data_IF_460845733735
#
_entry.id   IF_460845733735
#
_cell.length_a   1.000
_cell.length_b   1.000
_cell.length_c   1.000
_cell.angle_alpha   90.00
_cell.angle_beta   90.00
_cell.angle_gamma   90.00
#
_symmetry.space_group_name_H-M   'P 1'
#
loop_
_entity.id
_entity.type
_entity.pdbx_description
1 polymer ?
#
# COMPACT_ATOMS: atom_id res chain seq x y z
N UNK A 1 23.60 37.51 11.18
CA UNK A 1 22.16 36.75 10.54
C UNK A 1 21.83 36.20 12.12
N UNK A 2 21.11 36.59 12.64
CA UNK A 2 20.60 35.42 14.07
C UNK A 2 20.04 34.03 13.69
N UNK A 3 20.78 33.14 13.92
CA UNK A 3 20.84 31.96 13.59
C UNK A 3 20.67 31.33 14.70
N UNK A 4 19.09 31.25 14.95
CA UNK A 4 18.55 30.61 16.28
C UNK A 4 18.38 29.19 16.51
N UNK A 5 19.85 28.52 16.58
CA UNK A 5 20.27 27.16 16.32
C UNK A 5 19.43 25.99 16.77
N UNK A 6 18.34 26.18 17.69
CA UNK A 6 17.18 25.39 17.96
C UNK A 6 16.37 25.16 17.20
N UNK A 7 15.66 26.17 16.42
CA UNK A 7 14.93 26.31 15.10
C UNK A 7 15.40 25.50 14.41
N UNK A 8 16.42 25.64 13.82
CA UNK A 8 17.43 25.32 12.47
C UNK A 8 17.11 23.95 12.65
N UNK A 9 17.56 23.37 13.71
CA UNK A 9 17.72 22.04 13.82
C UNK A 9 16.51 21.52 13.64
N UNK A 10 15.28 21.92 14.24
CA UNK A 10 13.65 21.81 14.16
C UNK A 10 13.44 21.74 12.74
N UNK A 11 13.74 22.99 12.07
CA UNK A 11 13.61 22.85 10.21
C UNK A 11 14.13 21.81 9.70
N UNK A 12 15.41 21.40 10.23
CA UNK A 12 16.15 20.57 9.12
C UNK A 12 15.62 18.77 9.72
N UNK A 13 15.07 18.49 10.54
CA UNK A 13 14.24 17.46 10.75
C UNK A 13 13.47 17.20 10.38
N UNK A 14 12.14 18.35 10.14
CA UNK A 14 10.99 18.18 9.54
C UNK A 14 11.40 18.25 7.59
N UNK A 15 12.57 18.77 7.43
CA UNK A 15 12.39 19.15 6.01
C UNK A 15 13.10 17.49 5.45
N UNK A 16 13.60 16.60 6.63
CA UNK A 16 13.33 15.27 6.10
C UNK A 16 12.28 14.65 6.01
N UNK A 17 11.40 15.06 5.91
CA UNK A 17 10.06 14.26 5.44
C UNK A 17 9.38 14.06 4.05
N UNK A 18 9.12 13.26 3.43
CA UNK A 18 8.40 13.09 2.17
C UNK A 18 7.59 14.42 1.78
N UNK A 19 7.82 15.30 0.54
CA UNK A 19 7.16 16.30 0.13
C UNK A 19 7.25 18.09 1.27
N UNK A 20 8.10 17.32 1.87
CA UNK A 20 8.36 19.03 2.70
C UNK A 20 9.78 19.67 2.98
N UNK A 21 9.64 20.75 1.73
CA UNK A 21 11.13 21.40 1.67
C UNK A 21 11.50 22.20 2.64
N UNK A 22 12.24 23.29 2.71
CA UNK A 22 12.85 23.87 3.73
C UNK A 22 12.03 24.86 4.08
N UNK A 23 11.41 25.07 3.16
CA UNK A 23 10.57 26.66 3.88
C UNK A 23 9.48 26.47 4.54
N UNK A 24 8.50 25.50 3.82
CA UNK A 24 7.75 24.66 4.28
C UNK A 24 7.79 24.16 5.97
N UNK A 25 8.79 23.58 6.38
CA UNK A 25 9.35 23.02 7.12
C UNK A 25 9.85 23.99 8.27
N UNK A 26 10.37 25.37 7.81
CA UNK A 26 10.85 26.41 9.12
C UNK A 26 8.89 27.00 9.13
N UNK A 27 7.77 26.66 8.06
CA UNK A 27 6.69 27.64 8.65
C UNK A 27 6.06 26.37 9.64
N UNK A 28 6.33 25.41 9.31
CA UNK A 28 5.91 24.02 10.48
C UNK A 28 6.33 24.42 11.90
N UNK A 29 7.70 24.75 11.78
CA UNK A 29 8.96 24.63 12.93
C UNK A 29 8.39 26.06 13.39
N UNK A 30 8.26 27.23 13.26
CA UNK A 30 7.57 28.14 13.70
C UNK A 30 6.38 28.07 14.19
N UNK A 31 5.44 27.37 13.60
CA UNK A 31 4.06 26.90 13.60
C UNK A 31 4.30 26.07 15.49
N UNK A 32 4.96 25.05 15.44
CA UNK A 32 5.06 24.42 16.70
C UNK A 32 5.77 25.67 17.81
N UNK A 33 6.64 26.24 17.31
CA UNK A 33 7.13 27.32 18.51
C UNK A 33 5.68 27.87 19.03
N UNK A 34 4.66 28.03 18.47
CA UNK A 34 3.87 29.34 18.94
C UNK A 34 2.54 28.16 19.66
N UNK A 35 2.93 27.03 19.94
CA UNK A 35 1.92 25.99 20.06
C UNK A 35 1.99 26.06 21.82
N UNK A 36 1.14 25.79 22.77
CA UNK A 36 1.26 25.40 23.64
C UNK A 36 2.36 24.38 24.43
N UNK A 37 2.49 24.05 25.61
CA UNK A 37 3.70 22.82 25.90
C UNK A 37 2.66 21.78 26.41
N UNK A 38 1.36 21.90 26.55
CA UNK A 38 0.17 20.50 26.60
C UNK A 38 0.70 19.40 25.12
N UNK A 39 0.42 20.58 23.98
CA UNK A 39 0.28 19.78 22.85
C UNK A 39 1.52 19.40 22.26
N UNK A 40 2.66 20.50 22.27
CA UNK A 40 3.96 20.09 22.20
C UNK A 40 4.07 18.65 22.90
N UNK A 41 3.66 18.11 24.16
CA UNK A 41 4.22 16.87 24.54
C UNK A 41 3.62 15.87 24.44
N UNK A 42 2.33 16.47 23.58
CA UNK A 42 1.08 15.23 23.39
C UNK A 42 1.88 14.50 21.98
N UNK A 43 2.49 15.87 21.09
CA UNK A 43 2.95 15.47 19.81
C UNK A 43 4.28 14.67 19.77
N UNK A 44 5.14 14.77 21.42
CA UNK A 44 6.15 13.78 21.15
C UNK A 44 6.05 13.12 21.48
N UNK A 45 5.28 12.52 23.02
CA UNK A 45 4.53 11.13 22.97
C UNK A 45 4.21 10.07 22.29
N UNK A 46 3.57 11.05 21.16
CA UNK A 46 2.86 10.18 20.20
C UNK A 46 4.06 9.93 18.62
N UNK A 47 4.97 10.41 18.36
CA UNK A 47 5.64 10.53 17.95
C UNK A 47 6.60 8.80 18.39
N UNK A 48 7.28 9.46 19.73
CA UNK A 48 8.03 8.59 20.23
C UNK A 48 7.63 7.56 20.30
N UNK A 49 6.01 6.95 20.92
CA UNK A 49 5.42 5.53 20.79
C UNK A 49 5.07 5.06 19.13
N UNK A 50 5.50 6.19 18.51
CA UNK A 50 4.64 5.41 16.77
C UNK A 50 5.25 3.86 16.24
N UNK A 51 6.53 3.28 16.79
CA UNK A 51 6.82 1.85 16.51
C UNK A 51 6.46 1.12 17.91
N UNK A 52 5.46 1.39 18.97
CA UNK A 52 5.03 0.59 19.90
C UNK A 52 3.47 0.27 19.71
N UNK A 53 3.11 1.37 19.05
CA UNK A 53 1.29 1.82 18.83
C UNK A 53 1.26 0.62 17.55
N UNK A 54 2.02 1.24 16.62
CA UNK A 54 1.94 0.46 15.27
C UNK A 54 2.31 -0.07 15.01
N UNK A 55 1.73 -2.03 14.49
CA UNK A 55 2.56 -3.33 14.18
C UNK A 55 1.88 -3.16 12.91
N UNK A 56 2.38 -4.16 11.98
CA UNK A 56 2.62 -5.36 11.29
C UNK A 56 1.53 -6.49 11.33
N UNK A 57 0.21 -6.41 11.36
CA UNK A 57 -1.19 -7.98 11.00
C UNK A 57 -0.32 -8.58 11.09
N UNK A 58 -0.06 -9.94 11.86
CA UNK A 58 0.84 -11.36 11.36
C UNK A 58 0.06 -11.80 10.46
N UNK A 59 -1.29 -11.48 10.14
CA UNK A 59 -1.89 -12.50 8.97
C UNK A 59 -1.56 -11.23 7.32
N UNK A 60 -2.05 -10.66 7.17
CA UNK A 60 -1.98 -9.88 6.27
C UNK A 60 -1.08 -8.49 5.94
N UNK A 61 0.00 -8.58 7.04
CA UNK A 61 1.25 -7.15 7.05
C UNK A 61 0.43 -5.33 7.20
N UNK A 62 -0.76 -5.76 7.36
CA UNK A 62 -1.48 -4.56 7.41
C UNK A 62 -0.92 -3.57 8.51
N UNK A 63 -0.95 -1.94 8.38
CA UNK A 63 -0.64 -1.27 9.66
C UNK A 63 -1.94 -2.09 10.77
N UNK A 64 -1.89 -1.77 12.27
CA UNK A 64 -2.57 -1.87 12.98
C UNK A 64 -2.01 -2.30 14.36
N UNK A 65 -2.97 -1.28 15.38
CA UNK A 65 -2.52 -1.18 16.38
C UNK A 65 -2.52 -2.57 17.33
N UNK A 66 -3.35 -3.71 16.63
CA UNK A 66 -3.32 -5.03 17.39
C UNK A 66 -2.58 -5.99 16.69
N UNK A 67 -2.09 -7.43 17.26
CA UNK A 67 -1.33 -8.46 16.69
C UNK A 67 -2.01 -8.89 15.73
N UNK A 68 -3.46 -8.92 15.11
CA UNK A 68 -4.83 -8.72 13.99
C UNK A 68 -5.47 -7.58 13.75
N UNK A 69 -5.19 -7.47 12.49
CA UNK A 69 -5.94 -6.11 12.51
C UNK A 69 -7.30 -6.28 11.98
N UNK A 70 -8.44 -5.27 12.27
CA UNK A 70 -9.58 -5.33 11.96
C UNK A 70 -10.38 -6.05 10.63
N UNK A 71 -10.26 -6.13 10.03
CA UNK A 71 -9.78 -6.94 8.60
C UNK A 71 -9.97 -8.33 8.94
N UNK A 72 -8.65 -8.39 9.11
CA UNK A 72 -8.08 -10.13 9.47
C UNK A 72 -9.25 -11.31 10.54
N UNK A 73 -9.73 -10.08 11.42
CA UNK A 73 -10.31 -10.61 12.64
C UNK A 73 -11.82 -10.19 12.36
N UNK A 74 -12.12 -10.01 11.26
CA UNK A 74 -13.59 -10.27 11.43
C UNK A 74 -14.27 -11.54 10.57
N UNK A 75 -15.16 -11.78 11.27
CA UNK A 75 -15.70 -13.37 10.59
C UNK A 75 -16.46 -13.38 9.49
N UNK A 76 -17.24 -11.67 9.39
CA UNK A 76 -18.15 -11.60 8.29
C UNK A 76 -17.33 -11.52 6.65
N UNK A 77 -15.80 -11.66 7.09
CA UNK A 77 -15.48 -11.46 5.49
C UNK A 77 -15.07 -12.84 4.68
N UNK A 78 -14.66 -12.48 3.59
CA UNK A 78 -14.68 -13.94 2.84
C UNK A 78 -13.14 -14.14 2.83
N UNK A 79 -12.69 -14.71 3.99
CA UNK A 79 -11.00 -15.36 4.29
C UNK A 79 -10.87 -16.12 2.83
N UNK A 80 -11.26 -16.81 2.21
CA UNK A 80 -11.31 -17.53 1.11
C UNK A 80 -10.65 -16.89 -0.08
N UNK A 81 -10.84 -15.07 -0.02
CA UNK A 81 -10.33 -14.68 -1.25
C UNK A 81 -9.45 -13.19 -0.48
N UNK A 82 -8.16 -13.52 -1.04
CA UNK A 82 -6.81 -12.59 -1.17
C UNK A 82 -7.26 -11.52 -2.22
N UNK A 83 -6.79 -10.16 -1.64
CA UNK A 83 -6.35 -9.22 -2.40
C UNK A 83 -4.92 -8.78 -2.24
N UNK A 84 -3.97 -8.50 -2.87
CA UNK A 84 -3.30 -8.51 -3.17
C UNK A 84 -2.46 -7.12 -3.28
N UNK A 85 -2.10 -6.17 -2.20
CA UNK A 85 -1.80 -4.87 -2.74
C UNK A 85 0.20 -4.82 -2.45
N UNK A 86 0.37 -3.75 -2.76
CA UNK A 86 2.13 -2.92 -2.56
C UNK A 86 1.88 -2.69 -1.02
N UNK A 87 1.23 -1.70 -1.11
CA UNK A 87 1.50 -0.91 0.65
C UNK A 87 -0.41 -0.65 1.33
N UNK A 88 -0.18 0.18 2.13
CA UNK A 88 -1.38 0.02 3.16
C UNK A 88 -1.93 1.36 2.55
N UNK A 89 -2.08 1.94 1.98
CA UNK A 89 -2.20 3.14 1.18
C UNK A 89 -3.23 2.67 0.25
N UNK A 90 -2.34 1.71 -0.77
CA UNK A 90 -3.35 1.13 -1.80
C UNK A 90 -4.39 0.30 -1.50
N UNK A 91 -4.60 -0.93 0.03
CA UNK A 91 -5.60 -1.13 1.12
C UNK A 91 -6.42 -0.08 0.81
N UNK A 92 -6.36 0.81 1.62
CA UNK A 92 -7.29 1.84 2.22
C UNK A 92 -7.86 2.58 0.84
N UNK A 93 -7.25 2.41 -0.34
CA UNK A 93 -8.01 2.91 -1.22
C UNK A 93 -8.94 1.91 -2.06
N UNK A 94 -9.01 0.54 -1.81
CA UNK A 94 -9.67 -0.29 -2.07
C UNK A 94 -10.46 -0.32 -1.09
N UNK A 95 -10.53 -0.46 0.03
CA UNK A 95 -11.40 -0.61 1.34
C UNK A 95 -12.32 0.52 1.37
N UNK A 96 -12.00 1.46 0.96
CA UNK A 96 -12.94 2.75 1.03
C UNK A 96 -13.89 2.78 -0.25
N UNK A 97 -13.47 1.64 -0.71
CA UNK A 97 -14.95 1.80 -2.34
C UNK A 97 -16.32 1.08 -1.81
N UNK A 98 -15.82 0.16 -0.70
CA UNK A 98 -16.59 -0.93 -0.02
C UNK A 98 -17.19 -1.93 -1.00
N UNK A 99 -16.33 -2.30 -2.11
CA UNK A 99 -16.92 -3.36 -3.00
C UNK A 99 -16.41 -4.49 -2.78
N UNK A 100 -15.17 -4.47 -1.90
CA UNK A 100 -14.57 -5.44 -2.07
C UNK A 100 -14.68 -6.13 -0.14
N UNK A 101 -14.92 -6.98 -0.22
CA UNK A 101 -15.24 -8.19 0.88
C UNK A 101 -14.56 -9.13 1.64
N UNK A 102 -13.77 -9.35 0.23
CA UNK A 102 -12.76 -10.32 0.96
C UNK A 102 -11.83 -10.21 1.83
N UNK A 103 -10.03 -10.46 2.08
CA UNK A 103 -9.18 -9.62 3.01
C UNK A 103 -7.69 -9.33 1.95
N UNK A 104 -6.99 -9.01 2.94
CA UNK A 104 -5.94 -7.96 2.00
C UNK A 104 -4.79 -8.61 2.12
N UNK A 105 -3.25 -8.70 1.50
CA UNK A 105 -2.14 -9.62 1.51
C UNK A 105 -0.99 -7.74 1.16
N UNK A 106 -0.04 -7.55 1.86
CA UNK A 106 0.42 -6.37 2.13
C UNK A 106 1.65 -6.62 1.37
N UNK A 107 1.87 -6.72 0.68
CA UNK A 107 3.90 -7.01 -0.18
C UNK A 107 4.89 -6.74 0.60
N UNK A 108 4.03 -5.20 0.60
CA UNK A 108 5.50 -3.64 1.13
C UNK A 108 6.32 -3.60 0.25
N UNK A 109 6.25 -3.57 -0.79
CA UNK A 109 6.64 -3.33 -2.41
C UNK A 109 6.24 -4.07 -3.44
N UNK A 110 7.25 -3.96 -4.42
CA UNK A 110 7.04 -4.71 -5.69
C UNK A 110 8.35 -4.95 -6.23
N UNK A 111 9.28 -5.93 -7.01
CA UNK A 111 10.84 -6.05 -7.28
C UNK A 111 10.80 -5.12 -8.22
N UNK A 112 12.01 -4.83 -7.82
CA UNK A 112 12.69 -3.45 -8.82
C UNK A 112 13.93 -3.51 -8.67
N UNK A 113 14.54 -4.40 -9.86
CA UNK A 113 16.35 -4.11 -10.05
C UNK A 113 17.10 -3.42 -9.87
N UNK A 114 16.35 -2.11 -10.40
CA UNK A 114 16.92 -0.56 -10.09
C UNK A 114 16.77 0.16 -8.86
N UNK A 115 15.98 -0.46 -8.02
CA UNK A 115 15.91 0.05 -6.59
C UNK A 115 17.00 -0.96 -5.74
N UNK A 116 17.29 -2.48 -6.25
CA UNK A 116 18.27 -3.18 -5.34
C UNK A 116 16.87 -4.22 -4.62
N UNK A 117 15.23 -3.47 -5.03
CA UNK A 117 14.49 -4.28 -4.45
C UNK A 117 14.51 -6.07 -4.74
N UNK A 118 14.72 -6.89 -4.24
CA UNK A 118 15.01 -8.54 -4.71
C UNK A 118 13.22 -9.33 -4.35
N UNK A 119 13.13 -10.64 -4.72
CA UNK A 119 12.11 -11.44 -4.21
C UNK A 119 12.43 -11.67 -2.61
N UNK A 120 13.30 -11.61 -1.86
CA UNK A 120 13.62 -11.53 -0.24
C UNK A 120 12.70 -10.09 0.23
N UNK A 121 12.98 -9.33 -0.78
CA UNK A 121 12.62 -8.01 0.11
C UNK A 121 10.85 -7.42 -0.01
N UNK A 122 10.36 -8.67 -0.30
CA UNK A 122 9.33 -8.31 -0.32
C UNK A 122 8.10 -9.51 -0.03
N UNK A 123 6.65 -9.59 0.62
CA UNK A 123 5.89 -10.61 1.49
C UNK A 123 5.61 -11.48 0.92
N UNK A 124 6.46 -12.39 -0.21
CA UNK A 124 5.60 -13.19 -1.35
C UNK A 124 5.86 -14.70 -0.47
N UNK A 125 6.97 -15.09 0.36
CA UNK A 125 6.74 -16.19 0.92
C UNK A 125 6.00 -16.36 1.75
N UNK A 126 5.73 -15.36 2.38
CA UNK A 126 4.47 -15.25 3.80
C UNK A 126 3.38 -15.10 2.96
N UNK A 127 2.88 -14.68 1.77
CA UNK A 127 1.67 -15.20 1.04
C UNK A 127 1.64 -16.46 0.60
N UNK A 128 2.76 -17.52 -0.12
CA UNK A 128 2.48 -18.81 -0.49
C UNK A 128 1.94 -19.22 0.64
N UNK A 129 2.70 -19.35 1.82
CA UNK A 129 2.14 -19.92 3.64
C UNK A 129 1.56 -20.05 3.97
N UNK A 130 0.19 -18.45 3.59
CA UNK A 130 -1.14 -18.69 3.60
C UNK A 130 -1.76 -19.10 2.63
N UNK A 131 -1.50 -19.04 1.70
CA UNK A 131 -2.44 -19.77 0.39
C UNK A 131 -2.20 -21.05 1.18
N UNK A 132 -0.91 -21.70 1.59
CA UNK A 132 -1.15 -23.14 1.70
C UNK A 132 -1.93 -23.87 2.88
N UNK A 133 -1.62 -22.93 3.95
CA UNK A 133 -2.55 -23.31 4.97
C UNK A 133 -4.10 -23.16 4.90
N UNK A 134 -4.13 -22.60 4.12
CA UNK A 134 -6.07 -22.03 3.81
C UNK A 134 -6.56 -22.36 2.55
N UNK A 135 -7.73 -22.73 2.47
CA UNK A 135 -8.46 -23.13 1.39
C UNK A 135 -8.73 -21.74 0.54
N UNK A 136 -7.78 -21.25 -0.16
CA UNK A 136 -7.97 -20.04 -1.29
C UNK A 136 -9.11 -20.55 -2.10
N UNK A 137 -10.07 -19.99 -2.63
CA UNK A 137 -10.37 -19.65 -3.80
C UNK A 137 -9.97 -18.82 -5.07
N UNK A 138 -10.08 -17.68 -4.03
CA UNK A 138 -9.67 -16.22 -5.20
C UNK A 138 -8.55 -15.57 -4.52
N UNK A 139 -7.16 -15.04 -5.39
CA UNK A 139 -6.43 -14.29 -5.42
C UNK A 139 -6.44 -13.01 -6.27
N UNK A 140 -6.68 -11.90 -6.01
CA UNK A 140 -6.97 -10.85 -6.52
C UNK A 140 -5.83 -9.96 -6.61
N UNK A 141 -4.71 -9.86 -7.92
CA UNK A 141 -4.03 -9.10 -8.13
C UNK A 141 -4.23 -7.35 -8.22
N UNK A 142 -4.07 -6.53 -7.10
CA UNK A 142 -4.36 -4.95 -7.23
C UNK A 142 -3.04 -4.17 -6.92
N UNK A 143 -2.09 -3.80 -8.21
CA UNK A 143 -1.37 -3.18 -8.10
C UNK A 143 -1.46 -2.19 -9.13
N UNK A 144 -0.76 -0.73 -9.11
CA UNK A 144 -0.82 0.46 -9.68
C UNK A 144 -0.17 0.02 -11.05
N UNK A 145 -0.47 0.56 -12.21
CA UNK A 145 0.42 0.40 -13.62
C UNK A 145 1.70 0.73 -13.85
N UNK A 146 2.36 -0.42 -13.77
CA UNK A 146 4.06 -0.18 -13.72
C UNK A 146 4.67 -1.54 -14.25
N UNK A 147 5.85 -1.27 -14.97
CA UNK A 147 7.16 -2.59 -14.90
C UNK A 147 7.18 -3.82 -13.79
N UNK A 148 7.56 -2.84 -12.60
CA UNK A 148 7.57 -3.55 -11.72
C UNK A 148 6.65 -4.41 -11.36
N UNK A 149 5.42 -3.76 -11.38
CA UNK A 149 3.82 -4.27 -11.11
C UNK A 149 3.41 -5.64 -11.62
N UNK A 150 3.79 -5.26 -12.72
CA UNK A 150 3.44 -6.42 -14.49
C UNK A 150 4.58 -7.79 -13.91
N UNK A 151 5.91 -7.21 -13.60
CA UNK A 151 7.21 -8.23 -13.53
C UNK A 151 6.52 -8.82 -12.01
N UNK A 152 6.13 -8.02 -10.69
CA UNK A 152 5.87 -8.76 -9.80
C UNK A 152 4.47 -9.29 -9.93
N UNK A 153 3.50 -9.20 -10.36
CA UNK A 153 2.44 -9.92 -10.61
C UNK A 153 2.82 -11.04 -11.28
N UNK A 154 3.64 -11.56 -12.61
CA UNK A 154 3.60 -12.68 -13.00
C UNK A 154 4.43 -13.45 -12.26
N UNK A 155 5.44 -12.86 -11.90
CA UNK A 155 5.95 -13.94 -10.40
C UNK A 155 5.49 -14.72 -9.80
N UNK A 156 4.55 -13.72 -8.86
CA UNK A 156 3.48 -14.23 -8.04
C UNK A 156 2.68 -14.94 -8.91
N UNK A 157 1.70 -14.79 -9.82
CA UNK A 157 0.92 -15.90 -10.82
C UNK A 157 2.05 -17.18 -10.57
N UNK A 158 3.23 -17.23 -11.05
CA UNK A 158 4.25 -18.39 -11.46
C UNK A 158 4.29 -19.11 -10.29
N UNK A 159 4.60 -18.16 -9.57
CA UNK A 159 5.03 -19.16 -7.69
C UNK A 159 3.87 -19.97 -7.34
N UNK A 160 2.43 -19.16 -7.20
CA UNK A 160 1.32 -19.73 -7.15
C UNK A 160 0.79 -21.17 -8.26
N UNK A 161 1.41 -21.08 -9.29
CA UNK A 161 1.21 -22.20 -10.01
C UNK A 161 2.34 -22.94 -9.79
N UNK A 162 3.36 -23.04 -9.33
CA UNK A 162 4.81 -23.76 -9.14
C UNK A 162 3.96 -24.55 -7.67
N UNK A 163 3.64 -24.01 -7.06
CA UNK A 163 2.49 -24.02 -5.64
C UNK A 163 1.48 -24.83 -5.63
N UNK A 164 1.38 -25.68 -6.39
CA UNK A 164 -0.40 -26.41 -6.99
C UNK A 164 -1.49 -25.87 -6.32
N UNK A 165 -1.42 -24.07 -6.71
CA UNK A 165 -2.68 -23.56 -6.51
C UNK A 165 -3.41 -23.55 -7.42
N UNK A 166 -4.77 -23.96 -6.83
CA UNK A 166 -6.07 -24.25 -7.86
C UNK A 166 -6.95 -23.39 -7.96
N UNK A 167 -7.05 -22.34 -7.13
CA UNK A 167 -8.01 -21.12 -6.82
C UNK A 167 -7.80 -20.34 -8.37
N UNK A 168 -8.48 -19.40 -8.77
CA UNK A 168 -8.40 -18.41 -9.60
C UNK A 168 -7.57 -17.33 -9.31
N UNK A 169 -6.33 -16.73 -10.08
CA UNK A 169 -5.78 -15.52 -9.85
C UNK A 169 -6.19 -14.43 -11.45
N UNK A 170 -6.34 -13.48 -10.39
CA UNK A 170 -7.16 -12.44 -11.16
C UNK A 170 -6.26 -11.26 -10.45
N UNK A 171 -6.83 -9.97 -11.96
CA UNK A 171 -5.81 -8.88 -11.61
C UNK A 171 -6.84 -7.52 -11.78
N UNK A 172 -7.05 -6.59 -10.96
CA UNK A 172 -7.58 -5.20 -11.43
C UNK A 172 -7.30 -5.19 -12.68
N UNK A 173 -8.56 -4.78 -13.53
CA UNK A 173 -8.01 -4.00 -14.98
C UNK A 173 -7.19 -2.34 -14.88
N UNK A 174 -6.93 -1.83 -16.02
CA UNK A 174 -6.10 -0.73 -15.96
C UNK A 174 -7.06 -0.49 -17.34
N UNK A 175 -7.23 1.12 -17.21
CA UNK A 175 -8.33 1.59 -18.48
C UNK A 175 -8.51 3.24 -18.23
N UNK A 176 -9.64 3.20 -19.08
CA UNK A 176 -9.83 4.60 -19.16
C UNK A 176 -10.78 5.11 -17.70
N UNK A 177 -10.73 6.14 -17.73
CA UNK A 177 -11.47 6.62 -16.03
C UNK A 177 -12.48 6.56 -16.57
N UNK A 178 -13.76 7.10 -16.00
CA UNK A 178 -15.03 7.23 -16.11
C UNK A 178 -15.30 8.41 -16.45
N UNK A 179 -14.59 9.33 -16.01
CA UNK A 179 -14.34 10.73 -16.41
C UNK A 179 -13.63 11.03 -17.51
N UNK A 180 -13.43 10.49 -18.40
CA UNK A 180 -12.40 10.27 -19.58
C UNK A 180 -13.25 10.27 -20.40
N UNK A 181 -13.76 11.68 -21.82
CA UNK A 181 -13.57 11.39 -23.15
C UNK A 181 -12.94 10.50 -23.61
N UNK A 182 -13.22 9.33 -24.58
CA UNK A 182 -12.62 8.97 -25.50
C UNK A 182 -11.41 9.52 -26.12
N UNK A 183 -11.76 10.71 -26.72
CA UNK A 183 -10.67 11.88 -27.63
C UNK A 183 -9.44 11.89 -26.57
N UNK A 184 -10.23 12.17 -25.19
CA UNK A 184 -9.27 12.51 -24.44
C UNK A 184 -8.06 11.80 -23.48
N UNK A 185 -8.61 10.60 -24.02
CA UNK A 185 -8.08 9.33 -22.56
C UNK A 185 -6.36 9.41 -23.41
N UNK A 186 -5.93 9.04 -22.49
CA UNK A 186 -4.06 8.47 -22.34
C UNK A 186 -4.04 7.35 -23.58
N UNK A 187 -3.31 7.53 -24.51
CA UNK A 187 -3.23 6.91 -25.58
C UNK A 187 -2.84 5.51 -24.80
N UNK A 188 -2.04 4.71 -24.12
CA UNK A 188 -1.89 3.80 -22.91
C UNK A 188 -2.77 2.71 -22.17
N UNK A 189 -3.64 3.64 -21.77
CA UNK A 189 -4.95 3.30 -21.07
C UNK A 189 -5.78 3.61 -21.88
N UNK A 190 -5.76 4.15 -23.28
CA UNK A 190 -6.82 3.72 -24.06
C UNK A 190 -6.58 2.48 -24.75
N UNK A 191 -5.27 1.88 -25.59
CA UNK A 191 -4.92 0.77 -26.03
C UNK A 191 -5.29 -0.33 -25.19
N UNK A 192 -5.15 -0.14 -23.82
CA UNK A 192 -4.65 -1.58 -22.77
C UNK A 192 -6.80 -1.79 -22.96
N UNK A 193 -7.69 -0.22 -22.65
CA UNK A 193 -9.35 -0.80 -22.31
C UNK A 193 -9.46 -1.26 -24.00
N UNK A 194 -8.88 -1.58 -25.03
CA UNK A 194 -9.77 -1.70 -26.28
C UNK A 194 -8.36 -3.35 -26.02
N UNK A 195 -7.41 -3.84 -25.61
CA UNK A 195 -6.88 -4.91 -25.38
C UNK A 195 -7.81 -5.98 -24.08
N UNK A 196 -8.49 -5.43 -23.53
CA UNK A 196 -9.30 -5.62 -22.07
C UNK A 196 -10.69 -5.32 -22.03
N UNK A 197 -10.72 -5.67 -23.59
CA UNK A 197 -12.43 -5.25 -23.49
C UNK A 197 -13.42 -6.57 -23.24
N UNK A 198 -14.45 -6.42 -22.83
CA UNK A 198 -15.32 -7.48 -22.80
C UNK A 198 -16.38 -7.99 -23.38
N UNK A 199 -17.07 -8.95 -23.48
CA UNK A 199 -18.43 -9.12 -24.41
C UNK A 199 -19.25 -8.84 -23.60
N UNK A 200 -20.23 -8.18 -24.17
CA UNK A 200 -21.66 -7.70 -23.61
C UNK A 200 -22.67 -8.89 -23.54
N UNK A 201 -22.27 -10.43 -24.16
CA UNK A 201 -23.12 -11.78 -24.27
C UNK A 201 -23.46 -12.46 -23.29
#
# INVERSE_FOLDING_TARGET
MNNIQSLDKLTQIISRLPGIGTRTAMRLALYLFDCDDEYLKEFSDVLSSLHENIKLCQVCYSLSDNDICDICSNDKREHNKICIVESYPDMLAIEKTEEYNGVYHILGGLISPLKGIGISDIRIKELIERVNNNSIEEIMIAFSASLEADTTASYIYKTLKDNNFNGRVTRITYGISLASDIENADSRSLARSILDRVDMN
#
